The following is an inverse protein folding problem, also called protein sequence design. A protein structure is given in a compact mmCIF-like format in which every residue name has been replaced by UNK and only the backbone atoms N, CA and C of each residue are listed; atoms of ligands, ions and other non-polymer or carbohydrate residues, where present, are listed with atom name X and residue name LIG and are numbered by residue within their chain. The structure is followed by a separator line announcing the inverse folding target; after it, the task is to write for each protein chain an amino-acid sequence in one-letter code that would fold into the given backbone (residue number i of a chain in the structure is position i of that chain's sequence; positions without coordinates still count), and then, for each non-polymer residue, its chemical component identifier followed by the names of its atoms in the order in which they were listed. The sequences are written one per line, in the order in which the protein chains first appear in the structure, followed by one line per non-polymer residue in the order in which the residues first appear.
data_IF_791039666800
#
_entry.id   IF_791039666800
#
_cell.length_a   1.000
_cell.length_b   1.000
_cell.length_c   1.000
_cell.angle_alpha   90.00
_cell.angle_beta   90.00
_cell.angle_gamma   90.00
#
_symmetry.space_group_name_H-M   'P 1'
#
loop_
_entity.id
_entity.type
_entity.pdbx_description
1 polymer ?
#
# COMPACT_ATOMS: atom_id res chain seq x y z
N UNK A 1 12.14 2.35 33.66
CA UNK A 1 12.73 1.96 32.12
C UNK A 1 11.73 1.60 31.42
N UNK A 2 11.34 2.62 30.78
CA UNK A 2 10.34 2.70 29.66
C UNK A 2 10.79 1.60 28.51
N UNK A 3 10.46 0.50 28.39
CA UNK A 3 10.80 -0.67 27.07
C UNK A 3 10.27 0.27 25.88
N UNK A 4 11.49 1.03 24.94
CA UNK A 4 11.18 1.59 23.86
C UNK A 4 10.47 0.56 23.18
N UNK A 5 9.36 0.93 22.95
CA UNK A 5 8.24 0.05 21.54
C UNK A 5 8.61 0.28 20.14
N UNK A 6 9.29 -0.92 20.05
CA UNK A 6 9.68 -1.02 18.83
C UNK A 6 8.83 -0.18 17.42
N UNK A 7 9.47 0.24 16.74
CA UNK A 7 8.82 1.08 15.57
C UNK A 7 8.74 0.45 14.70
N UNK A 8 7.08 -0.20 14.84
CA UNK A 8 6.77 -1.07 13.28
C UNK A 8 6.57 -0.49 11.75
N UNK A 9 6.83 0.85 12.01
CA UNK A 9 6.56 1.50 10.55
C UNK A 9 7.90 1.84 10.14
N UNK A 10 8.45 0.80 10.20
CA UNK A 10 9.59 0.78 8.93
C UNK A 10 10.77 2.48 9.35
N UNK A 11 10.73 3.02 10.23
CA UNK A 11 10.83 4.52 10.53
C UNK A 11 10.08 5.23 10.25
N UNK A 12 9.25 5.65 9.38
CA UNK A 12 7.95 6.43 9.23
C UNK A 12 7.51 7.28 10.19
N UNK A 13 7.59 6.66 11.38
CA UNK A 13 6.96 7.30 12.69
C UNK A 13 7.74 8.43 13.23
N UNK A 14 9.14 8.48 13.03
CA UNK A 14 10.27 9.47 13.00
C UNK A 14 10.36 10.47 12.36
N UNK A 15 9.19 10.08 10.95
CA UNK A 15 9.53 11.22 9.67
C UNK A 15 8.04 11.85 9.53
N UNK A 16 7.05 10.89 10.30
CA UNK A 16 5.79 11.53 10.15
C UNK A 16 5.45 12.47 9.53
N UNK A 17 5.55 13.69 10.60
CA UNK A 17 5.57 15.11 10.66
C UNK A 17 5.95 15.43 9.41
N UNK A 18 6.93 15.54 8.63
CA UNK A 18 7.69 15.58 7.23
C UNK A 18 6.75 15.21 6.57
N UNK A 19 6.47 13.88 5.99
CA UNK A 19 5.79 12.93 5.21
C UNK A 19 4.23 13.40 5.21
N UNK A 20 3.99 14.07 6.59
CA UNK A 20 2.28 14.77 6.04
C UNK A 20 2.67 15.98 5.66
N UNK A 21 3.84 16.82 6.17
CA UNK A 21 3.86 18.62 5.38
C UNK A 21 4.05 18.21 4.16
N UNK A 22 5.10 17.36 3.29
CA UNK A 22 5.45 17.22 1.74
C UNK A 22 4.07 16.82 1.00
N UNK A 23 3.03 15.98 2.04
CA UNK A 23 1.73 15.40 0.77
C UNK A 23 0.90 16.44 0.88
N UNK A 24 0.67 17.52 2.11
CA UNK A 24 0.04 18.45 1.85
C UNK A 24 0.40 19.91 1.30
N UNK A 25 1.29 20.01 0.48
CA UNK A 25 1.26 21.21 0.07
C UNK A 25 1.05 20.81 -1.82
N UNK A 26 0.83 19.33 -1.93
CA UNK A 26 0.63 19.75 -3.41
C UNK A 26 -0.67 19.77 -3.20
N UNK A 27 -0.89 20.65 -4.88
CA UNK A 27 -2.47 21.60 -4.72
C UNK A 27 -3.33 20.20 -5.34
N UNK A 28 -3.33 19.26 -5.82
CA UNK A 28 -4.17 18.43 -6.85
C UNK A 28 -3.32 16.79 -6.32
N UNK A 29 -4.43 16.07 -6.45
CA UNK A 29 -3.73 14.64 -5.99
C UNK A 29 -2.94 13.92 -7.58
N UNK A 30 -4.01 14.86 -8.56
CA UNK A 30 -3.00 14.52 -10.18
C UNK A 30 -1.32 14.76 -10.06
N UNK A 31 -1.08 15.82 -9.20
CA UNK A 31 0.62 16.36 -9.10
C UNK A 31 1.62 15.26 -8.70
N UNK A 32 0.84 14.28 -8.01
CA UNK A 32 1.59 13.43 -7.18
C UNK A 32 2.26 11.99 -7.98
N UNK A 33 3.63 11.67 -8.02
CA UNK A 33 3.98 10.64 -8.78
C UNK A 33 3.08 9.09 -8.71
N UNK A 34 2.74 9.10 -9.89
CA UNK A 34 2.03 7.18 -9.90
C UNK A 34 0.00 7.88 -9.14
N UNK A 35 0.25 8.66 -8.97
CA UNK A 35 -1.52 9.16 -9.04
C UNK A 35 -2.10 9.02 -10.20
N UNK A 36 -1.64 9.29 -11.47
CA UNK A 36 -2.31 8.38 -13.06
C UNK A 36 -2.46 7.29 -12.97
N UNK A 37 -1.76 6.41 -12.28
CA UNK A 37 -1.96 5.21 -12.60
C UNK A 37 -2.70 4.50 -11.52
N UNK A 38 -2.73 4.89 -10.50
CA UNK A 38 -3.97 4.24 -9.09
C UNK A 38 -5.14 4.96 -10.04
N UNK A 39 -4.96 5.78 -9.97
CA UNK A 39 -6.13 6.48 -10.96
C UNK A 39 -7.20 5.44 -11.61
N UNK A 40 -6.24 5.06 -12.65
CA UNK A 40 -6.41 4.24 -13.45
C UNK A 40 -7.35 2.52 -12.95
N UNK A 41 -6.28 2.31 -12.21
CA UNK A 41 -6.78 1.34 -11.74
C UNK A 41 -7.78 1.42 -10.80
N UNK A 42 -8.23 2.49 -10.24
CA UNK A 42 -9.40 2.56 -9.22
C UNK A 42 -10.98 2.88 -10.22
N UNK A 43 -10.91 3.96 -10.98
CA UNK A 43 -11.37 3.74 -12.02
C UNK A 43 -11.96 2.54 -13.10
N UNK A 44 -11.36 1.51 -13.15
CA UNK A 44 -11.54 -0.17 -12.91
C UNK A 44 -12.50 -0.62 -12.38
N UNK A 45 -12.65 0.05 -11.15
CA UNK A 45 -13.59 -0.91 -9.86
C UNK A 45 -15.01 -0.38 -10.60
N UNK A 46 -16.21 -1.32 -10.35
CA UNK A 46 -17.45 -0.20 -10.44
C UNK A 46 -17.84 0.74 -8.84
N UNK A 47 -18.51 1.68 -8.95
CA UNK A 47 -18.42 2.06 -7.81
C UNK A 47 -19.41 1.46 -6.81
N UNK A 48 -18.77 1.70 -5.71
CA UNK A 48 -19.24 0.68 -4.25
C UNK A 48 -18.86 -0.33 -4.34
N UNK A 49 -17.58 -0.56 -4.53
CA UNK A 49 -16.57 -1.80 -4.65
C UNK A 49 -15.69 -1.36 -3.26
N UNK A 50 -15.40 -2.24 -2.81
CA UNK A 50 -14.45 -2.50 -1.73
C UNK A 50 -13.38 -2.62 -1.83
N UNK A 51 -12.46 -1.71 -1.26
CA UNK A 51 -11.03 -1.81 -1.10
C UNK A 51 -10.49 -0.97 -0.25
N UNK A 52 -9.33 -2.14 0.05
CA UNK A 52 -7.92 -1.90 0.89
C UNK A 52 -7.27 -1.71 0.53
N UNK A 53 -6.36 -0.15 1.12
CA UNK A 53 -5.61 0.96 1.06
C UNK A 53 -4.46 0.26 2.09
N UNK A 54 -3.17 -0.34 2.23
CA UNK A 54 -2.57 -0.84 2.60
C UNK A 54 -1.03 0.22 2.89
N UNK A 55 -0.76 0.39 4.11
CA UNK A 55 0.54 1.25 4.43
C UNK A 55 -0.19 2.90 3.86
N UNK A 56 -1.35 3.31 4.24
CA UNK A 56 -2.06 4.50 3.55
C UNK A 56 -1.17 5.89 4.15
N UNK A 57 -0.27 5.61 4.96
CA UNK A 57 0.20 6.80 5.56
C UNK A 57 -1.00 7.87 5.76
N UNK A 58 -0.61 9.06 5.66
CA UNK A 58 -2.48 9.94 6.21
C UNK A 58 -3.31 9.78 5.04
N UNK A 59 -3.05 9.03 4.19
CA UNK A 59 -4.22 8.93 3.07
C UNK A 59 -4.08 9.42 1.56
N UNK A 60 -3.40 10.12 1.68
CA UNK A 60 -2.43 11.73 0.54
C UNK A 60 -1.52 10.80 0.25
N UNK A 61 -1.96 10.85 -1.95
CA UNK A 61 -3.17 10.88 -2.08
C UNK A 61 -3.13 9.25 -2.33
N UNK A 62 -2.94 8.08 -1.83
CA UNK A 62 -3.59 7.19 -2.36
C UNK A 62 -5.44 6.69 -2.08
N UNK A 63 -5.82 7.07 -0.78
CA UNK A 63 -7.15 7.09 -0.35
C UNK A 63 -7.61 8.05 -0.49
N UNK A 64 -7.78 9.10 -0.88
CA UNK A 64 -8.63 10.29 -1.97
C UNK A 64 -8.99 9.94 -3.19
N UNK A 65 -7.84 8.86 -3.82
CA UNK A 65 -7.86 8.76 -5.10
C UNK A 65 -9.26 7.97 -5.15
N UNK A 66 -9.23 6.81 -4.21
CA UNK A 66 -10.25 5.63 -4.16
C UNK A 66 -11.25 6.04 -4.10
N UNK A 67 -11.63 6.84 -3.21
CA UNK A 67 -12.45 7.75 -2.61
C UNK A 67 -13.39 8.81 -3.99
N UNK A 68 -12.88 9.61 -4.83
CA UNK A 68 -12.85 10.14 -5.81
C UNK A 68 -13.62 9.16 -6.98
N UNK A 69 -12.89 8.20 -6.94
CA UNK A 69 -13.08 6.71 -7.94
C UNK A 69 -14.76 6.60 -7.27
N UNK A 70 -15.31 6.45 -6.11
CA UNK A 70 -16.83 6.22 -5.71
C UNK A 70 -16.65 4.93 -4.92
N UNK A 71 -15.04 4.69 -4.22
CA UNK A 71 -14.73 3.37 -3.84
C UNK A 71 -15.02 3.33 -2.50
N UNK A 72 -15.39 1.97 -1.80
CA UNK A 72 -15.53 1.94 0.09
C UNK A 72 -13.85 1.22 0.26
N UNK A 73 -13.69 2.55 0.67
CA UNK A 73 -12.33 2.68 1.35
C UNK A 73 -11.90 1.84 2.57
N UNK A 74 -11.12 0.86 2.83
CA UNK A 74 -11.05 0.60 4.39
C UNK A 74 -9.05 0.78 4.33
N UNK A 75 -8.39 1.00 5.39
CA UNK A 75 -7.22 1.33 5.67
C UNK A 75 -6.19 0.95 6.87
N UNK A 76 -5.03 0.65 6.26
CA UNK A 76 -3.80 0.19 7.49
C UNK A 76 -2.82 0.64 7.45
N UNK A 77 -2.40 0.73 8.83
CA UNK A 77 -0.97 2.03 8.72
C UNK A 77 -0.51 1.83 10.21
N UNK A 78 0.74 1.70 10.26
CA UNK A 78 1.24 0.98 11.20
C UNK A 78 1.92 2.43 12.22
N UNK A 79 1.90 3.20 11.20
CA UNK A 79 2.28 4.64 12.52
C UNK A 79 1.30 5.38 12.89
N UNK A 80 1.55 5.68 14.23
CA UNK A 80 0.63 6.27 15.31
C UNK A 80 0.34 7.90 14.64
N UNK A 81 1.20 8.74 14.48
CA UNK A 81 0.84 9.63 13.61
C UNK A 81 0.38 10.21 12.43
N UNK A 82 0.54 9.10 11.24
CA UNK A 82 -0.39 8.78 10.05
C UNK A 82 -1.31 8.67 10.06
N UNK A 83 -1.64 7.70 11.53
CA UNK A 83 -2.84 6.97 11.76
C UNK A 83 -3.98 8.35 12.16
N UNK A 84 -3.33 8.84 12.93
CA UNK A 84 -4.06 10.65 13.39
C UNK A 84 -4.47 11.65 12.14
N UNK A 85 -3.59 12.16 11.26
CA UNK A 85 -4.01 12.96 10.40
C UNK A 85 -4.55 12.04 8.94
N UNK A 86 -4.62 10.74 8.90
CA UNK A 86 -5.61 9.80 7.97
C UNK A 86 -6.89 10.21 8.51
N UNK A 87 -7.36 9.97 10.23
CA UNK A 87 -8.74 10.08 10.71
C UNK A 87 -9.72 11.51 10.75
N UNK A 88 -8.12 12.43 11.09
CA UNK A 88 -8.71 14.07 10.70
C UNK A 88 -9.50 14.19 8.88
N UNK A 89 -8.37 13.84 7.88
CA UNK A 89 -8.46 13.67 6.35
C UNK A 89 -9.65 12.94 6.23
N UNK A 90 -9.90 11.90 6.59
CA UNK A 90 -10.93 10.67 6.23
C UNK A 90 -11.96 10.22 7.26
N UNK A 91 -12.64 11.26 7.76
CA UNK A 91 -13.47 10.59 9.05
C UNK A 91 -14.52 9.29 8.95
N UNK A 92 -14.50 9.51 7.87
CA UNK A 92 -15.90 8.37 7.68
C UNK A 92 -15.01 7.22 7.01
N UNK A 93 -13.79 7.17 6.95
CA UNK A 93 -13.00 5.93 6.33
C UNK A 93 -12.51 5.06 7.43
N UNK A 94 -12.66 4.16 7.61
CA UNK A 94 -12.05 2.90 8.74
C UNK A 94 -10.81 2.44 8.11
N UNK A 95 -9.94 2.85 9.56
CA UNK A 95 -8.62 2.80 9.74
C UNK A 95 -8.02 2.37 10.55
N UNK A 96 -7.63 0.85 10.70
CA UNK A 96 -6.61 -0.06 11.76
C UNK A 96 -4.96 0.37 11.92
N UNK A 97 -4.61 0.88 12.93
CA UNK A 97 -3.59 1.40 13.01
C UNK A 97 -2.43 -0.12 13.92
N UNK A 98 -1.95 -0.83 12.96
CA UNK A 98 -1.44 -1.97 12.54
C UNK A 98 -0.23 -1.93 11.06
N UNK A 99 0.37 -3.03 11.87
CA UNK A 99 1.50 -3.30 10.76
C UNK A 99 0.54 -3.91 9.28
N UNK A 100 0.79 -4.45 8.24
CA UNK A 100 0.45 -4.94 7.00
C UNK A 100 0.17 -6.49 7.71
N UNK A 101 1.10 -7.03 8.02
CA UNK A 101 1.33 -8.93 8.80
C UNK A 101 0.75 -9.10 9.50
N UNK A 102 0.70 -8.20 10.58
CA UNK A 102 -0.32 -8.41 12.07
C UNK A 102 -1.84 -7.97 11.89
N UNK A 103 -1.88 -6.91 10.53
CA UNK A 103 -3.53 -6.88 10.57
C UNK A 103 -4.25 -7.90 10.13
N UNK A 104 -5.93 -7.98 10.48
CA UNK A 104 -6.90 -8.94 9.85
C UNK A 104 -7.41 -8.37 9.01
N UNK A 105 -6.53 -7.49 8.90
CA UNK A 105 -7.79 -6.98 7.29
C UNK A 105 -9.30 -6.63 7.38
N UNK A 106 -9.45 -6.25 8.60
CA UNK A 106 -10.98 -6.26 9.05
C UNK A 106 -11.74 -7.82 9.16
N UNK A 107 -11.42 -8.43 8.92
CA UNK A 107 -11.83 -10.10 8.98
C UNK A 107 -12.79 -9.70 7.70
N UNK A 108 -12.44 -9.06 6.85
CA UNK A 108 -13.14 -9.09 5.35
C UNK A 108 -12.61 -9.95 4.29
N UNK A 109 -13.39 -9.60 3.21
CA UNK A 109 -13.07 -9.93 1.58
C UNK A 109 -12.51 -8.48 1.05
N UNK A 110 -12.35 -8.07 -0.27
CA UNK A 110 -12.06 -6.91 -0.93
C UNK A 110 -11.87 -7.13 -2.25
N UNK A 111 -12.83 -6.16 -3.27
CA UNK A 111 -12.18 -6.63 -4.54
C UNK A 111 -11.21 -5.97 -5.38
N UNK A 112 -10.97 -5.05 -4.19
CA UNK A 112 -9.52 -4.41 -4.10
C UNK A 112 -8.20 -4.43 -3.15
N UNK A 113 -6.98 -4.60 -3.77
CA UNK A 113 -5.97 -3.85 -2.36
C UNK A 113 -5.28 -3.39 -2.98
N UNK A 114 -4.34 -2.10 -2.69
CA UNK A 114 -3.28 -1.22 -2.44
C UNK A 114 -2.50 -1.58 -2.06
N UNK A 115 -1.30 -1.32 -2.21
CA UNK A 115 -0.13 -1.50 -1.30
C UNK A 115 1.34 -0.80 -2.06
N UNK A 116 1.03 0.52 -2.18
CA UNK A 116 1.36 1.65 -2.56
C UNK A 116 2.54 2.35 -2.06
N UNK A 117 3.87 2.16 -2.12
CA UNK A 117 5.33 2.38 -1.70
C UNK A 117 5.16 1.66 -0.32
N UNK A 118 4.57 -0.14 -0.32
CA UNK A 118 4.87 -0.69 1.11
C UNK A 118 5.63 -1.88 0.83
N UNK A 119 5.99 -2.86 -0.41
CA UNK A 119 5.89 -3.98 0.07
C UNK A 119 8.02 -4.15 -0.01
N UNK A 120 8.76 -2.95 -0.49
CA UNK A 120 9.60 -3.35 -0.32
C UNK A 120 10.22 -2.58 0.74
N UNK A 121 9.77 -1.87 1.78
CA UNK A 121 9.77 -1.92 2.92
C UNK A 121 10.00 -2.97 4.08
N UNK A 122 9.10 -3.71 4.05
CA UNK A 122 9.41 -5.19 4.43
C UNK A 122 10.52 -5.96 4.37
N UNK A 123 10.87 -6.91 5.00
CA UNK A 123 11.83 -8.16 5.02
C UNK A 123 11.12 -8.80 4.03
N UNK A 124 12.20 -9.82 3.51
CA UNK A 124 11.26 -10.95 2.44
C UNK A 124 10.08 -11.86 3.08
N UNK A 125 10.72 -11.84 4.29
CA UNK A 125 9.55 -13.27 4.85
C UNK A 125 7.78 -12.65 5.13
N UNK A 126 8.17 -10.76 5.74
CA UNK A 126 7.05 -10.28 5.35
C UNK A 126 6.08 -9.88 3.97
N UNK A 127 7.38 -9.79 3.45
CA UNK A 127 6.47 -9.26 1.61
C UNK A 127 5.86 -10.84 1.37
N UNK A 128 6.25 -11.79 1.49
CA UNK A 128 5.87 -13.13 1.05
C UNK A 128 4.39 -13.29 1.82
N UNK A 129 4.22 -13.23 3.72
CA UNK A 129 2.92 -13.12 4.37
C UNK A 129 2.11 -12.35 4.05
N UNK A 130 2.09 -11.41 3.39
CA UNK A 130 1.59 -9.59 3.11
C UNK A 130 0.92 -10.64 2.02
N UNK A 131 1.53 -10.82 1.09
CA UNK A 131 0.89 -11.14 -0.36
C UNK A 131 -0.09 -12.33 -0.46
N UNK A 132 0.39 -13.42 0.60
CA UNK A 132 -0.75 -14.50 0.93
C UNK A 132 -1.42 -13.94 1.27
N UNK A 133 -1.44 -12.83 2.84
CA UNK A 133 -2.59 -12.45 3.26
C UNK A 133 -3.89 -11.33 2.56
N UNK A 134 -3.08 -11.07 1.41
CA UNK A 134 -3.98 -10.17 0.43
C UNK A 134 -4.70 -11.37 -0.29
N UNK A 135 -4.07 -12.61 -0.95
CA UNK A 135 -4.68 -13.43 -1.78
C UNK A 135 -6.14 -14.27 -0.87
N UNK A 136 -5.85 -13.87 -0.08
CA UNK A 136 -6.88 -14.67 1.43
C UNK A 136 -8.10 -13.34 1.56
N UNK A 137 -8.03 -12.40 1.52
CA UNK A 137 -8.73 -11.25 1.69
C UNK A 137 -8.96 -10.91 0.25
N UNK A 138 -8.70 -10.98 -1.11
CA UNK A 138 -9.26 -10.35 -2.08
C UNK A 138 -10.51 -11.65 -1.78
N UNK A 139 -11.78 -11.19 -2.82
CA UNK A 139 -12.86 -11.63 -3.33
C UNK A 139 -12.45 -12.43 -4.77
N UNK A 140 -12.87 -13.26 -5.56
CA UNK A 140 -12.77 -13.82 -6.76
C UNK A 140 -13.14 -13.05 -7.55
N UNK A 141 -11.64 -13.24 -8.53
CA UNK A 141 -11.74 -12.02 -9.83
C UNK A 141 -11.03 -10.32 -8.84
N UNK A 142 -10.95 -10.40 -7.67
CA UNK A 142 -10.41 -9.90 -7.42
C UNK A 142 -9.09 -8.86 -7.10
N UNK A 143 -8.65 -7.64 -7.08
CA UNK A 143 -6.91 -7.01 -8.31
C UNK A 143 -6.09 -6.50 -6.91
N UNK A 144 -5.53 -7.02 -6.73
CA UNK A 144 -4.17 -6.43 -6.30
C UNK A 144 -3.17 -5.33 -7.08
N UNK A 145 -2.83 -4.10 -6.42
CA UNK A 145 -2.30 -3.45 -7.22
C UNK A 145 -0.99 -2.90 -5.95
N UNK A 146 0.12 -3.05 -6.96
CA UNK A 146 1.78 -2.98 -5.59
C UNK A 146 2.65 -2.66 -6.31
N UNK A 147 3.59 -1.80 -5.68
CA UNK A 147 5.09 -0.90 -5.93
C UNK A 147 6.52 -1.80 -5.56
N UNK A 148 6.97 -2.29 -6.49
CA UNK A 148 8.18 -2.83 -5.90
C UNK A 148 8.91 -2.84 -7.31
N UNK A 149 10.62 -2.38 -7.34
CA UNK A 149 11.69 -2.52 -8.29
C UNK A 149 11.76 -3.76 -9.22
N UNK A 150 11.59 -3.94 -10.37
CA UNK A 150 11.75 -5.25 -10.96
C UNK A 150 12.92 -6.02 -10.45
N UNK A 151 13.78 -5.36 -10.57
CA UNK A 151 15.41 -6.14 -10.18
C UNK A 151 15.57 -6.57 -8.25
N UNK A 152 15.86 -7.34 -8.55
CA UNK A 152 16.37 -7.89 -6.89
C UNK A 152 17.43 -6.54 -6.05
N UNK A 153 17.10 -5.92 -5.60
CA UNK A 153 17.61 -4.61 -5.40
C UNK A 153 17.74 -4.29 -3.35
N UNK A 154 18.34 -4.01 -2.96
CA UNK A 154 19.11 -3.22 -1.21
C UNK A 154 19.04 -1.61 -1.21
N UNK A 155 18.47 -0.94 -0.43
CA UNK A 155 19.16 -0.14 -0.87
C UNK A 155 18.50 0.92 0.88
N UNK A 156 19.02 1.92 1.39
CA UNK A 156 18.04 3.10 2.01
C UNK A 156 17.37 3.46 1.65
N UNK A 157 16.26 3.52 2.43
CA UNK A 157 15.18 4.56 2.12
C UNK A 157 15.65 6.26 2.23
N UNK A 158 15.19 6.91 1.58
CA UNK A 158 16.16 8.00 1.35
C UNK A 158 14.86 9.09 2.89
N UNK A 159 14.27 8.57 3.10
CA UNK A 159 13.39 9.64 4.63
C UNK A 159 13.74 8.88 5.44
N UNK A 160 13.59 7.82 5.87
CA UNK A 160 13.58 7.00 6.97
C UNK A 160 15.39 6.43 7.53
N UNK A 161 16.15 6.45 6.27
CA UNK A 161 17.46 5.36 6.14
C UNK A 161 17.25 4.37 6.45
N UNK A 162 16.19 3.88 6.78
CA UNK A 162 15.84 2.03 6.96
C UNK A 162 15.90 1.22 5.64
N UNK A 163 16.60 -0.24 5.78
CA UNK A 163 16.60 -1.03 4.94
C UNK A 163 15.14 -1.42 4.04
N UNK A 164 15.22 -0.96 2.87
CA UNK A 164 14.47 -1.65 1.94
C UNK A 164 14.57 -2.24 0.86
N UNK A 165 14.11 -3.03 0.77
CA UNK A 165 14.52 -4.07 -0.83
C UNK A 165 13.37 -4.40 -1.47
N UNK A 166 13.79 -4.87 -2.85
CA UNK A 166 12.74 -5.86 -3.74
C UNK A 166 13.20 -6.81 -3.89
N UNK A 167 12.38 -8.27 -3.89
CA UNK A 167 12.42 -9.44 -4.37
C UNK A 167 12.69 -9.62 -5.62
N UNK A 168 12.91 -8.68 -6.15
CA UNK A 168 12.65 -9.01 -7.95
C UNK A 168 11.51 -9.65 -8.55
N UNK A 169 10.92 -9.38 -9.89
CA UNK A 169 10.25 -9.50 -10.28
C UNK A 169 9.81 -11.53 -10.35
N UNK A 170 10.99 -12.32 -10.73
CA UNK A 170 10.23 -13.42 -10.48
C UNK A 170 10.22 -14.24 -9.91
N UNK A 171 10.95 -13.65 -8.36
CA UNK A 171 10.41 -13.38 -6.76
C UNK A 171 8.91 -13.39 -6.82
N UNK A 172 8.60 -12.61 -7.30
CA UNK A 172 7.01 -11.97 -6.85
C UNK A 172 5.99 -12.37 -7.80
N UNK A 173 6.46 -13.23 -8.68
CA UNK A 173 5.69 -13.98 -9.73
C UNK A 173 5.86 -15.25 -9.35
N UNK A 174 6.66 -15.94 -8.68
CA UNK A 174 6.58 -17.40 -7.76
C UNK A 174 5.26 -17.00 -6.64
N UNK A 175 5.88 -16.07 -5.89
CA UNK A 175 4.98 -16.16 -4.93
C UNK A 175 3.70 -15.87 -5.02
N UNK A 176 3.37 -14.88 -5.86
CA UNK A 176 1.59 -14.84 -6.65
C UNK A 176 1.60 -15.77 -7.03
N UNK A 177 1.95 -16.69 -8.02
CA UNK A 177 1.10 -18.23 -8.43
C UNK A 177 1.29 -18.79 -7.13
N UNK A 178 2.01 -19.05 -5.81
CA UNK A 178 2.01 -20.17 -4.88
C UNK A 178 0.99 -19.22 -4.16
N UNK A 179 0.55 -17.97 -4.02
CA UNK A 179 -1.03 -17.82 -3.46
C UNK A 179 -2.24 -17.82 -4.15
N UNK A 180 -1.84 -17.95 -5.28
CA UNK A 180 -2.86 -18.28 -6.40
C UNK A 180 -3.65 -17.22 -7.00
N UNK A 181 -2.94 -16.10 -6.91
CA UNK A 181 -2.67 -15.00 -8.35
C UNK A 181 -2.22 -14.54 -9.46
N UNK A 182 -2.23 -13.81 -9.98
CA UNK A 182 -1.72 -14.02 -11.32
C UNK A 182 -1.22 -12.60 -11.71
N UNK A 183 -0.02 -12.58 -12.21
CA UNK A 183 0.31 -11.04 -12.50
C UNK A 183 -0.21 -10.58 -14.12
N UNK A 184 -1.17 -10.05 -14.46
CA UNK A 184 -2.12 -9.69 -15.62
C UNK A 184 -1.25 -8.57 -16.56
N UNK A 185 -0.63 -7.93 -15.70
CA UNK A 185 0.27 -6.48 -16.46
C UNK A 185 1.10 -5.94 -15.76
N UNK A 186 1.79 -4.68 -16.37
CA UNK A 186 2.47 -3.45 -15.51
C UNK A 186 2.44 -2.34 -15.78
N UNK A 187 3.28 -1.64 -14.95
CA UNK A 187 3.62 -0.18 -15.70
C UNK A 187 4.63 0.62 -14.91
N UNK A 188 4.73 1.41 -15.46
CA UNK A 188 6.09 2.49 -14.57
C UNK A 188 5.45 4.27 -14.54
N UNK A 189 5.96 4.93 -13.51
CA UNK A 189 5.31 6.01 -13.71
C UNK A 189 5.99 7.08 -13.64
N UNK A 190 6.11 8.21 -14.15
CA UNK A 190 7.06 9.51 -14.37
C UNK A 190 7.95 9.08 -13.47
N UNK A 191 8.26 8.91 -12.29
CA UNK A 191 9.04 8.86 -11.35
C UNK A 191 9.85 7.50 -11.39
N UNK A 192 9.33 6.69 -12.83
CA UNK A 192 10.36 5.17 -12.77
C UNK A 192 9.51 4.29 -11.56
N UNK A 193 8.92 4.50 -11.03
CA UNK A 193 8.51 3.39 -10.08
C UNK A 193 7.75 2.56 -10.69
N UNK A 194 7.88 0.98 -10.47
CA UNK A 194 7.40 -0.02 -11.26
C UNK A 194 6.37 -0.70 -10.38
N UNK A 195 4.57 -0.87 -10.91
CA UNK A 195 3.67 -1.23 -10.57
C UNK A 195 3.36 -2.81 -10.76
N UNK A 196 2.82 -3.27 -10.36
CA UNK A 196 2.67 -4.74 -10.49
C UNK A 196 0.88 -4.80 -10.16
N UNK A 197 0.43 -5.28 -11.44
CA UNK A 197 -0.99 -5.57 -11.18
C UNK A 197 -1.53 -7.02 -11.22
N UNK A 198 -1.92 -7.41 -10.85
CA UNK A 198 -2.70 -8.77 -9.92
C UNK A 198 -4.21 -9.28 -9.82
N UNK A 199 -4.19 -10.37 -10.40
CA UNK A 199 -5.98 -10.52 -10.27
C UNK A 199 -5.78 -11.77 -9.46
N UNK A 200 -6.66 -12.26 -8.86
CA UNK A 200 -7.61 -13.56 -8.05
C UNK A 200 -7.65 -14.45 -8.89
N UNK A 201 -7.62 -15.56 -9.41
CA UNK A 201 -8.35 -16.50 -10.68
C UNK A 201 -9.36 -17.04 -9.72
#
# INVERSE_FOLDING_TARGET
MGTATEDSSNGYEAVATIYIAGRGTRSRVGDSIGAAVVKAWADAFPPGATVLDLGSGPGEPSTRILQEAGLITYAVDASPTMVAAFRERFPGVPIERNTAEASAFFNRTFRGVLAWGLLFLLDPAAQALVIEKVARALEPQGRFLFTAPRQPLEWLDAMTGRRSQSLGEHTYQRLLHDAGLTWVADAQDEGENHYYFVEKV
#
